data_IF_192576813187
#
_entry.id   IF_192576813187
#
_cell.length_a   1.000
_cell.length_b   1.000
_cell.length_c   1.000
_cell.angle_alpha   90.00
_cell.angle_beta   90.00
_cell.angle_gamma   90.00
#
_symmetry.space_group_name_H-M   'P 1'
#
loop_
_entity.id
_entity.type
_entity.pdbx_description
1 polymer ?
#
# COMPACT_ATOMS: atom_id res chain seq x y z
N UNK A 1 -18.17 2.58 -22.19
CA UNK A 1 -17.20 2.10 -22.91
C UNK A 1 -16.32 0.72 -21.98
N UNK A 2 -16.24 0.06 -23.10
CA UNK A 2 -15.47 -1.43 -22.24
C UNK A 2 -14.29 -1.88 -23.45
N UNK A 3 -13.06 -1.22 -22.77
CA UNK A 3 -12.08 -1.85 -23.24
C UNK A 3 -11.32 -3.01 -22.57
N UNK A 4 -10.60 -3.75 -22.91
CA UNK A 4 -9.54 -4.67 -22.52
C UNK A 4 -8.31 -5.47 -23.35
N UNK A 5 -7.27 -5.01 -22.38
CA UNK A 5 -5.65 -5.11 -22.83
C UNK A 5 -5.21 -6.30 -22.17
N UNK A 6 -4.64 -7.47 -23.08
CA UNK A 6 -3.87 -8.37 -22.14
C UNK A 6 -2.73 -8.17 -22.74
N UNK A 7 -1.66 -8.55 -21.26
CA UNK A 7 -0.26 -8.10 -21.10
C UNK A 7 0.21 -9.74 -20.76
N UNK A 8 1.39 -10.27 -21.57
CA UNK A 8 1.75 -11.15 -21.80
C UNK A 8 3.23 -11.35 -21.56
N UNK A 9 4.12 -11.59 -19.89
CA UNK A 9 5.73 -11.28 -20.38
C UNK A 9 6.10 -12.73 -20.68
N UNK A 10 7.57 -13.04 -20.50
CA UNK A 10 8.15 -14.16 -20.74
C UNK A 10 7.80 -15.02 -19.72
N UNK A 11 8.37 -16.53 -19.51
CA UNK A 11 7.66 -17.18 -18.36
C UNK A 11 8.73 -17.10 -17.85
N UNK A 12 8.60 -16.95 -16.80
CA UNK A 12 9.18 -16.46 -15.37
C UNK A 12 9.43 -15.25 -14.49
N UNK A 13 8.87 -14.44 -15.40
CA UNK A 13 9.01 -12.76 -15.22
C UNK A 13 7.27 -12.66 -14.57
N UNK A 14 7.52 -11.33 -14.25
CA UNK A 14 6.23 -10.55 -13.90
C UNK A 14 5.79 -9.79 -14.48
N UNK A 15 4.77 -9.16 -14.45
CA UNK A 15 4.36 -7.84 -15.08
C UNK A 15 4.27 -6.89 -13.82
N UNK A 16 4.88 -5.74 -13.39
CA UNK A 16 4.35 -4.98 -12.63
C UNK A 16 4.16 -3.04 -13.78
N UNK A 17 2.89 -3.19 -13.08
CA UNK A 17 1.88 -1.99 -13.98
C UNK A 17 1.95 -0.91 -12.87
N UNK A 18 1.85 0.56 -13.49
CA UNK A 18 2.04 1.61 -12.31
C UNK A 18 0.97 2.70 -13.26
N UNK A 19 0.18 3.37 -12.64
CA UNK A 19 -0.12 5.07 -13.24
C UNK A 19 0.91 6.14 -12.96
N UNK A 20 0.90 5.95 -14.31
CA UNK A 20 1.44 8.19 -14.35
C UNK A 20 0.71 9.42 -14.56
N UNK A 21 -0.93 8.59 -14.92
CA UNK A 21 -2.00 9.80 -14.93
C UNK A 21 -3.08 8.61 -14.76
N UNK A 22 -4.09 9.04 -13.66
CA UNK A 22 -5.36 8.82 -13.87
C UNK A 22 -6.66 9.70 -13.80
N UNK A 23 -7.12 10.46 -14.49
CA UNK A 23 -8.60 11.12 -13.61
C UNK A 23 -9.71 10.41 -14.50
N UNK A 24 -10.52 9.78 -13.85
CA UNK A 24 -11.92 8.97 -14.20
C UNK A 24 -12.60 9.69 -13.67
N UNK A 25 -13.98 8.99 -14.35
CA UNK A 25 -15.36 9.76 -13.50
C UNK A 25 -15.65 9.08 -12.36
N UNK A 26 -16.31 10.08 -11.82
CA UNK A 26 -16.89 9.49 -10.04
C UNK A 26 -18.08 10.37 -9.72
N UNK A 27 -19.18 10.19 -9.70
CA UNK A 27 -20.46 10.35 -8.77
C UNK A 27 -20.45 10.27 -7.37
N UNK A 28 -20.17 11.36 -6.53
CA UNK A 28 -20.91 11.12 -5.40
C UNK A 28 -22.38 10.23 -4.95
N UNK A 29 -23.12 10.94 -5.70
CA UNK A 29 -25.13 10.88 -6.01
C UNK A 29 -25.07 9.43 -6.07
N UNK A 30 -24.64 8.70 -7.32
CA UNK A 30 -24.74 7.27 -7.98
C UNK A 30 -23.06 6.84 -7.75
N UNK A 31 -23.01 5.47 -7.04
CA UNK A 31 -22.11 5.21 -6.73
C UNK A 31 -21.86 3.80 -7.98
N UNK A 32 -22.61 4.13 -8.51
CA UNK A 32 -22.64 2.84 -9.58
C UNK A 32 -22.24 3.88 -10.77
N UNK A 33 -22.41 4.97 -10.92
CA UNK A 33 -22.15 6.03 -11.93
C UNK A 33 -20.64 6.41 -11.62
N UNK A 34 -19.70 5.33 -11.89
CA UNK A 34 -18.01 5.69 -11.67
C UNK A 34 -16.93 4.91 -12.77
N UNK A 35 -16.38 5.95 -13.47
CA UNK A 35 -15.52 5.21 -14.20
C UNK A 35 -14.39 4.34 -13.40
N UNK A 36 -13.95 3.21 -13.95
CA UNK A 36 -12.43 2.06 -13.41
C UNK A 36 -12.07 1.26 -13.92
N UNK A 37 -10.45 1.68 -13.66
CA UNK A 37 -9.47 0.61 -14.24
C UNK A 37 -9.68 -0.49 -13.41
N UNK A 38 -9.60 -1.90 -14.08
CA UNK A 38 -9.71 -2.97 -13.06
C UNK A 38 -8.66 -4.03 -14.13
N UNK A 39 -7.85 -4.53 -12.76
CA UNK A 39 -6.20 -5.37 -13.31
C UNK A 39 -7.25 -7.16 -12.67
N UNK A 40 -6.96 -7.93 -13.62
CA UNK A 40 -6.86 -9.55 -13.25
C UNK A 40 -5.72 -10.00 -13.44
N UNK A 41 -5.56 -11.23 -12.76
CA UNK A 41 -3.92 -11.96 -12.81
C UNK A 41 -4.57 -13.04 -13.65
N UNK A 42 -3.79 -13.32 -15.23
CA UNK A 42 -3.44 -13.78 -16.05
C UNK A 42 -4.37 -13.49 -17.29
N UNK A 43 -4.92 -14.00 -17.94
CA UNK A 43 -5.46 -13.80 -19.48
C UNK A 43 -7.28 -13.51 -19.28
N UNK A 44 -7.77 -13.99 -18.15
CA UNK A 44 -9.16 -13.72 -17.68
C UNK A 44 -9.50 -12.61 -17.01
N UNK A 45 -10.89 -11.51 -17.66
CA UNK A 45 -11.92 -11.26 -17.13
C UNK A 45 -12.66 -11.49 -16.14
N UNK A 46 -13.01 -13.06 -15.43
CA UNK A 46 -13.53 -13.88 -15.25
C UNK A 46 -13.33 -13.20 -13.42
N UNK A 47 -15.16 -13.37 -12.82
CA UNK A 47 -15.46 -12.85 -11.87
C UNK A 47 -14.50 -13.57 -10.23
N UNK A 48 -13.88 -15.29 -11.07
CA UNK A 48 -13.14 -15.91 -10.10
C UNK A 48 -11.56 -15.31 -9.84
N UNK A 49 -11.32 -14.74 -10.92
CA UNK A 49 -9.96 -14.45 -10.62
C UNK A 49 -9.69 -13.19 -9.96
N UNK A 50 -8.65 -12.82 -9.19
CA UNK A 50 -8.38 -11.89 -7.85
C UNK A 50 -8.01 -11.24 -9.18
N UNK A 51 -8.40 -9.73 -8.60
CA UNK A 51 -8.66 -8.34 -9.12
C UNK A 51 -8.31 -7.53 -7.84
N UNK A 52 -7.97 -6.14 -8.82
CA UNK A 52 -7.87 -5.05 -8.34
C UNK A 52 -8.11 -3.92 -9.25
N UNK A 53 -9.23 -2.97 -8.30
CA UNK A 53 -9.57 -1.67 -8.85
C UNK A 53 -9.49 -0.81 -9.00
N UNK A 54 -9.08 -0.05 -9.67
CA UNK A 54 -8.68 1.31 -9.32
C UNK A 54 -9.73 2.22 -10.32
N UNK A 55 -10.33 3.30 -8.76
CA UNK A 55 -11.01 5.05 -9.34
C UNK A 55 -10.52 6.14 -9.50
N UNK A 56 -11.27 6.79 -9.28
CA UNK A 56 -10.97 8.21 -8.55
C UNK A 56 -11.89 8.12 -7.39
N UNK A 57 -12.07 9.68 -6.82
CA UNK A 57 -12.60 10.04 -5.91
C UNK A 57 -12.91 11.65 -5.13
N UNK A 58 -13.50 11.45 -4.01
CA UNK A 58 -13.27 12.64 -3.07
C UNK A 58 -11.87 13.30 -3.01
N UNK A 59 -11.46 14.45 -3.38
CA UNK A 59 -9.88 14.42 -3.21
C UNK A 59 -8.44 13.71 -3.57
N UNK A 60 -9.09 13.25 -4.86
CA UNK A 60 -8.38 13.15 -6.10
C UNK A 60 -7.73 14.20 -5.68
N UNK A 61 -6.44 13.96 -6.53
CA UNK A 61 -4.97 15.10 -6.91
C UNK A 61 -4.36 14.09 -7.66
N UNK A 62 -3.79 14.92 -8.67
CA UNK A 62 -3.10 14.56 -9.77
C UNK A 62 -1.79 13.44 -9.72
N UNK A 63 -1.59 14.21 -8.43
CA UNK A 63 -0.06 13.66 -7.34
C UNK A 63 -0.21 12.51 -6.80
N UNK A 64 -1.58 11.91 -6.74
CA UNK A 64 -1.76 10.52 -5.67
C UNK A 64 -2.16 9.56 -6.83
N UNK A 65 -1.66 8.99 -7.21
CA UNK A 65 -1.18 7.67 -7.78
C UNK A 65 -1.69 6.28 -7.67
N UNK A 66 -2.49 5.47 -7.85
CA UNK A 66 -2.46 4.59 -7.46
C UNK A 66 -1.45 3.24 -6.87
N UNK A 67 -1.42 2.53 -6.15
CA UNK A 67 0.36 1.42 -5.67
C UNK A 67 0.19 0.89 -7.20
N UNK A 68 1.63 0.78 -7.42
CA UNK A 68 2.03 -0.27 -8.29
C UNK A 68 1.62 -1.71 -8.07
N UNK A 69 0.71 -1.81 -8.73
CA UNK A 69 0.50 -3.69 -9.11
C UNK A 69 1.09 -4.71 -10.08
N UNK A 70 1.73 -5.65 -9.10
CA UNK A 70 2.49 -6.87 -9.79
C UNK A 70 1.80 -7.99 -9.32
N UNK A 71 1.51 -8.52 -11.28
CA UNK A 71 0.96 -10.16 -11.26
C UNK A 71 1.64 -11.29 -10.29
N UNK A 72 0.80 -12.17 -10.09
CA UNK A 72 1.42 -13.11 -9.58
C UNK A 72 2.14 -14.25 -10.65
N UNK A 73 1.41 -14.13 -12.05
CA UNK A 73 2.12 -14.77 -13.22
C UNK A 73 2.50 -13.87 -14.03
N UNK A 74 3.11 -14.36 -15.31
CA UNK A 74 3.23 -13.92 -16.55
C UNK A 74 2.15 -13.25 -17.42
N UNK A 75 1.38 -13.16 -17.08
CA UNK A 75 0.27 -12.50 -17.58
C UNK A 75 -1.12 -11.96 -16.60
N UNK A 76 -1.55 -10.57 -17.15
CA UNK A 76 -1.89 -10.01 -16.39
C UNK A 76 -3.31 -9.30 -17.85
N UNK A 77 -4.39 -8.95 -17.34
CA UNK A 77 -5.53 -8.42 -18.21
C UNK A 77 -5.67 -6.64 -17.60
N UNK A 78 -5.75 -5.95 -18.21
CA UNK A 78 -6.60 -4.94 -17.98
C UNK A 78 -7.77 -4.44 -18.64
N UNK A 79 -8.60 -4.33 -17.59
CA UNK A 79 -9.82 -3.61 -18.42
C UNK A 79 -10.62 -1.82 -18.17
N UNK A 80 -10.69 -1.17 -18.84
CA UNK A 80 -11.02 -0.20 -18.64
C UNK A 80 -13.13 -0.09 -18.44
N UNK A 81 -13.70 0.55 -17.72
CA UNK A 81 -15.14 0.16 -17.77
C UNK A 81 -15.26 1.54 -17.56
N UNK A 82 -16.58 2.46 -17.97
CA UNK A 82 -16.78 3.58 -18.27
C UNK A 82 -18.45 3.89 -18.82
N UNK A 83 -19.50 4.12 -18.22
CA UNK A 83 -21.03 3.85 -18.68
C UNK A 83 -21.14 5.28 -19.71
N UNK A 84 -19.78 6.16 -19.72
CA UNK A 84 -19.99 7.24 -21.05
C UNK A 84 -20.72 7.98 -20.96
N UNK A 85 -21.50 8.49 -19.23
CA UNK A 85 -21.82 9.86 -18.73
C UNK A 85 -20.71 10.34 -18.46
N UNK A 86 -20.90 11.61 -18.34
CA UNK A 86 -19.91 12.58 -17.73
C UNK A 86 -18.71 12.31 -17.27
N UNK A 87 -18.01 12.79 -18.98
CA UNK A 87 -16.76 12.03 -18.66
C UNK A 87 -15.02 12.55 -18.37
N UNK A 88 -14.05 12.02 -17.56
CA UNK A 88 -12.73 12.72 -17.38
C UNK A 88 -11.60 12.56 -18.42
N UNK A 89 -10.35 13.41 -18.08
CA UNK A 89 -9.17 12.68 -19.17
C UNK A 89 -8.82 11.33 -19.13
N UNK A 90 -9.18 10.28 -18.76
CA UNK A 90 -8.71 9.19 -18.68
C UNK A 90 -7.61 8.60 -17.62
N UNK A 91 -6.70 7.64 -18.34
CA UNK A 91 -5.46 7.51 -17.53
C UNK A 91 -4.75 6.56 -18.60
N UNK A 92 -3.38 6.66 -18.00
CA UNK A 92 -2.09 6.65 -18.64
C UNK A 92 -1.29 5.57 -17.76
N UNK A 93 -1.66 4.29 -17.91
CA UNK A 93 -0.25 3.51 -17.46
C UNK A 93 0.95 3.07 -18.10
N UNK A 94 1.93 2.64 -17.32
CA UNK A 94 3.22 1.95 -17.84
C UNK A 94 3.21 0.42 -17.37
N UNK A 95 4.02 -0.44 -18.28
CA UNK A 95 4.37 -1.93 -17.15
C UNK A 95 5.29 -2.46 -17.47
N UNK A 96 6.07 -3.16 -17.27
CA UNK A 96 7.14 -3.58 -17.16
C UNK A 96 7.33 -5.30 -17.04
N UNK A 97 7.96 -6.31 -17.86
CA UNK A 97 8.20 -7.81 -17.25
C UNK A 97 9.63 -7.30 -17.31
N UNK A 98 9.40 -8.01 -16.03
CA UNK A 98 10.78 -8.15 -15.06
C UNK A 98 10.87 -9.72 -14.05
N UNK A 99 12.02 -10.05 -14.16
CA UNK A 99 11.89 -11.10 -12.53
C UNK A 99 12.20 -9.97 -11.46
N UNK A 100 11.08 -9.99 -10.40
CA UNK A 100 10.82 -9.57 -9.49
C UNK A 100 11.46 -9.96 -8.29
N UNK A 101 13.08 -9.94 -7.72
CA UNK A 101 13.22 -10.45 -6.38
C UNK A 101 12.31 -9.93 -5.61
N UNK A 102 12.06 -10.85 -4.16
CA UNK A 102 11.58 -11.00 -3.10
C UNK A 102 12.55 -10.79 -1.92
N UNK A 103 12.08 -10.33 -1.32
CA UNK A 103 13.01 -10.89 0.43
C UNK A 103 11.70 -10.85 1.77
N UNK A 104 12.23 -12.02 2.22
CA UNK A 104 11.39 -12.44 3.74
C UNK A 104 11.97 -11.70 5.02
N UNK A 105 13.11 -10.85 4.76
CA UNK A 105 13.33 -10.22 5.94
C UNK A 105 13.02 -8.96 6.33
N UNK A 106 12.64 -8.55 7.52
CA UNK A 106 11.58 -7.29 8.03
C UNK A 106 12.72 -6.53 7.50
N UNK A 107 12.46 -5.24 7.29
CA UNK A 107 13.39 -4.06 7.82
C UNK A 107 13.89 -3.65 8.98
N UNK A 108 14.86 -2.79 9.20
CA UNK A 108 15.32 -2.54 10.21
C UNK A 108 15.17 -0.80 10.60
N UNK A 109 15.08 -0.67 11.78
CA UNK A 109 14.69 0.81 12.20
C UNK A 109 16.10 1.51 11.83
N UNK A 110 16.08 2.85 10.74
CA UNK A 110 17.21 3.74 10.76
C UNK A 110 16.70 5.11 10.74
N UNK A 111 17.38 5.55 11.96
CA UNK A 111 17.54 6.67 12.38
C UNK A 111 18.05 7.42 11.75
N UNK A 112 17.48 8.49 11.38
CA UNK A 112 17.90 9.71 10.81
C UNK A 112 19.02 10.73 11.10
N UNK A 113 19.33 10.69 12.72
CA UNK A 113 20.46 11.28 13.31
C UNK A 113 20.54 10.64 14.89
N UNK A 114 21.75 11.00 15.31
CA UNK A 114 22.35 10.43 16.55
C UNK A 114 20.95 10.95 17.68
N UNK A 115 20.02 11.84 17.46
CA UNK A 115 19.13 11.96 19.06
C UNK A 115 18.10 10.45 19.05
N UNK A 116 18.13 9.84 18.17
CA UNK A 116 17.24 8.77 18.18
C UNK A 116 16.38 8.86 18.07
N UNK A 117 15.47 10.41 17.66
CA UNK A 117 13.85 10.95 17.48
C UNK A 117 13.32 10.75 16.50
N UNK A 118 13.71 10.34 15.56
CA UNK A 118 13.39 9.86 14.18
C UNK A 118 13.75 9.34 13.64
N UNK A 119 13.33 8.20 12.63
CA UNK A 119 13.54 7.30 11.75
C UNK A 119 12.54 6.79 10.89
N UNK A 120 12.95 5.98 9.64
CA UNK A 120 12.00 4.69 8.93
C UNK A 120 12.50 3.42 9.49
N UNK A 121 11.33 3.13 8.57
CA UNK A 121 11.54 1.54 8.76
C UNK A 121 10.83 0.48 7.85
N UNK A 122 11.69 0.52 6.63
CA UNK A 122 10.53 -0.20 5.60
C UNK A 122 10.35 -1.56 5.82
N UNK A 123 9.51 -2.02 5.18
CA UNK A 123 8.45 -2.81 5.19
C UNK A 123 9.54 -4.52 5.35
N UNK A 124 10.29 -4.28 4.49
CA UNK A 124 11.29 -5.45 4.10
C UNK A 124 12.43 -5.15 3.81
N UNK A 125 13.81 -5.93 3.80
CA UNK A 125 14.73 -5.36 3.66
C UNK A 125 15.13 -5.37 2.26
N UNK A 126 15.72 -4.41 1.29
CA UNK A 126 15.66 -4.64 -0.22
C UNK A 126 14.24 -3.75 -0.44
N UNK A 127 13.46 -3.15 0.07
CA UNK A 127 12.37 -2.65 -0.42
C UNK A 127 12.79 -1.16 -1.82
N UNK A 128 13.63 -0.41 -1.25
CA UNK A 128 14.47 0.81 -2.21
C UNK A 128 14.65 0.01 -3.32
N UNK A 129 15.47 -0.56 -3.21
CA UNK A 129 16.09 -1.44 -4.82
C UNK A 129 14.86 -2.29 -5.37
N UNK A 130 13.35 -2.05 -5.05
CA UNK A 130 12.28 -2.48 -5.82
C UNK A 130 11.80 -4.01 -5.47
N UNK A 131 12.61 -4.46 -4.90
CA UNK A 131 12.32 -5.76 -4.17
C UNK A 131 10.87 -5.59 -3.71
N UNK A 132 9.66 -7.01 -3.47
CA UNK A 132 8.83 -7.08 -3.29
C UNK A 132 9.13 -7.99 -1.51
N UNK A 133 8.08 -7.54 -0.58
CA UNK A 133 8.20 -8.64 0.73
C UNK A 133 7.74 -9.97 0.14
N UNK A 134 8.62 -11.02 1.11
CA UNK A 134 7.47 -12.00 0.34
C UNK A 134 6.38 -12.60 1.28
N UNK A 135 5.96 -13.91 0.32
CA UNK A 135 4.80 -14.23 1.30
C UNK A 135 4.90 -14.91 2.45
N UNK A 136 3.87 -15.42 3.13
CA UNK A 136 4.07 -15.54 4.90
C UNK A 136 4.74 -15.14 5.79
N UNK A 137 5.22 -13.62 5.39
CA UNK A 137 6.20 -12.56 6.49
C UNK A 137 5.17 -12.42 7.40
N UNK A 138 5.95 -12.58 8.81
CA UNK A 138 5.29 -11.99 10.18
C UNK A 138 6.32 -10.86 10.41
N UNK A 139 6.26 -10.05 10.92
CA UNK A 139 7.28 -8.41 11.26
C UNK A 139 6.74 -7.78 11.82
N UNK A 140 7.02 -7.60 13.22
CA UNK A 140 7.26 -7.12 14.28
C UNK A 140 8.61 -5.70 14.67
N UNK A 141 7.60 -4.50 14.81
CA UNK A 141 8.85 -3.37 14.81
C UNK A 141 8.83 -2.91 16.38
N UNK A 142 9.33 -2.42 17.08
CA UNK A 142 9.15 -1.61 18.42
C UNK A 142 9.80 -0.58 18.32
N UNK A 143 9.36 0.89 18.03
CA UNK A 143 9.13 2.05 18.00
C UNK A 143 10.10 2.70 18.85
N UNK A 144 11.52 3.21 18.97
CA UNK A 144 11.68 3.93 19.95
C UNK A 144 11.04 4.83 21.53
N UNK A 145 11.42 4.22 22.51
CA UNK A 145 10.58 5.63 23.36
C UNK A 145 11.35 6.22 24.23
N UNK A 146 10.86 7.78 24.40
CA UNK A 146 11.70 8.43 25.21
C UNK A 146 10.63 9.44 25.95
N UNK A 147 10.46 9.01 27.65
CA UNK A 147 10.11 9.31 28.58
C UNK A 147 9.76 10.95 28.18
N UNK A 148 7.98 11.18 28.32
CA UNK A 148 7.86 12.61 28.15
C UNK A 148 7.59 13.25 26.78
N UNK A 149 7.86 11.93 26.03
CA UNK A 149 7.68 12.97 24.21
C UNK A 149 6.17 12.00 23.63
N UNK A 150 5.82 12.74 22.82
CA UNK A 150 4.94 12.18 22.12
C UNK A 150 4.85 10.93 20.42
N UNK A 151 4.37 10.52 20.09
CA UNK A 151 5.11 9.76 19.12
C UNK A 151 4.16 9.99 18.49
N UNK A 152 4.87 10.24 17.14
CA UNK A 152 3.93 10.35 15.51
C UNK A 152 4.44 9.05 14.62
N UNK A 153 3.63 8.34 14.31
CA UNK A 153 3.82 7.59 13.55
C UNK A 153 3.40 7.90 12.36
N UNK A 154 3.47 7.68 10.82
CA UNK A 154 3.54 7.99 9.43
C UNK A 154 4.01 6.97 8.82
N UNK A 155 2.75 6.64 7.90
CA UNK A 155 2.95 5.13 7.19
C UNK A 155 2.89 6.25 5.53
N UNK A 156 3.70 5.59 4.90
CA UNK A 156 3.78 6.08 3.07
C UNK A 156 4.06 5.13 2.37
N UNK A 157 3.57 5.57 0.98
CA UNK A 157 3.83 4.74 -0.27
C UNK A 157 3.33 3.35 0.23
N UNK A 158 2.03 3.20 0.73
CA UNK A 158 1.25 1.89 1.33
C UNK A 158 0.74 1.11 0.11
N UNK A 159 1.69 -0.02 0.11
CA UNK A 159 1.24 -1.31 -1.29
C UNK A 159 0.94 -2.51 -0.71
N UNK A 160 -0.14 -2.94 0.25
CA UNK A 160 -0.60 -4.09 0.42
C UNK A 160 -1.10 -5.27 -0.70
N UNK A 161 -0.88 -6.84 -0.76
CA UNK A 161 -1.19 -7.26 -1.59
C UNK A 161 -2.48 -7.62 -0.69
N UNK A 162 -3.66 -8.10 -1.25
CA UNK A 162 -5.20 -8.61 -1.15
C UNK A 162 -4.74 -9.47 -0.35
N UNK A 163 -5.14 -9.40 0.70
CA UNK A 163 -5.58 -10.45 2.28
C UNK A 163 -4.28 -10.20 3.42
N UNK A 164 -3.13 -8.85 3.07
CA UNK A 164 -2.33 -8.82 3.66
C UNK A 164 -2.78 -7.75 5.17
N UNK A 165 -2.11 -8.19 6.15
CA UNK A 165 -2.56 -7.23 6.98
C UNK A 165 -1.32 -6.45 7.95
N UNK A 166 -1.68 -4.97 8.25
CA UNK A 166 -0.97 -4.08 9.15
C UNK A 166 -1.77 -3.14 10.17
N UNK A 167 -0.91 -3.51 11.48
CA UNK A 167 -2.14 -3.05 12.60
C UNK A 167 -0.27 -2.30 13.10
N UNK A 168 -0.87 -1.09 14.09
CA UNK A 168 -0.25 -0.65 15.23
C UNK A 168 -0.91 -1.12 16.88
N UNK A 169 0.07 -0.96 17.35
CA UNK A 169 -0.34 -1.07 18.75
C UNK A 169 0.38 -0.75 19.91
N UNK A 170 0.09 0.14 21.07
CA UNK A 170 0.18 1.18 22.17
C UNK A 170 -0.30 0.94 23.16
N UNK A 171 0.70 0.78 24.24
CA UNK A 171 0.24 0.86 25.43
C UNK A 171 0.68 2.07 26.07
N UNK A 172 -0.29 3.00 26.98
CA UNK A 172 -0.32 4.28 27.59
C UNK A 172 0.29 3.52 28.72
N UNK A 173 1.39 4.81 29.17
CA UNK A 173 1.74 5.11 30.89
C UNK A 173 0.86 5.13 31.68
N UNK A 174 -0.12 4.95 31.81
CA UNK A 174 -1.68 5.10 32.49
C UNK A 174 -2.30 5.05 32.68
N UNK A 175 -3.42 4.38 31.60
CA UNK A 175 -3.90 3.42 31.74
C UNK A 175 -4.75 2.22 31.00
N UNK A 176 -5.49 2.06 30.68
CA UNK A 176 -6.34 0.14 30.74
C UNK A 176 -5.65 -0.20 29.71
N UNK A 177 -4.71 -1.27 29.63
CA UNK A 177 -4.07 -2.43 28.73
C UNK A 177 -3.70 -1.77 27.27
N UNK A 178 -3.43 -2.45 26.45
CA UNK A 178 -2.46 -2.34 24.92
C UNK A 178 -3.48 -1.86 24.22
N UNK A 179 -3.34 -0.82 23.84
CA UNK A 179 -4.94 -0.90 22.53
C UNK A 179 -4.34 -1.27 20.96
N UNK A 180 -4.96 -1.87 20.28
CA UNK A 180 -5.07 -2.33 18.62
C UNK A 180 -5.35 -1.23 18.10
N UNK A 181 -4.78 -0.81 16.76
CA UNK A 181 -4.79 -0.16 15.37
C UNK A 181 -4.62 -0.43 14.33
N UNK A 182 -5.77 -1.40 13.81
CA UNK A 182 -6.00 -1.79 12.78
C UNK A 182 -6.19 -0.65 11.28
N UNK A 183 -4.82 -0.67 10.57
CA UNK A 183 -4.64 0.01 9.41
C UNK A 183 -5.65 -0.65 9.00
N UNK A 184 -6.55 0.04 8.25
CA UNK A 184 -7.96 0.02 7.23
C UNK A 184 -7.56 0.83 6.18
N UNK A 185 -7.04 -0.27 4.96
CA UNK A 185 -6.57 0.13 3.74
C UNK A 185 -7.83 0.23 2.57
N UNK A 186 -7.96 0.95 1.78
CA UNK A 186 -8.12 1.47 0.71
C UNK A 186 -7.54 1.78 -0.61
N UNK A 187 -7.68 1.57 -1.42
CA UNK A 187 -6.89 1.58 -2.30
C UNK A 187 -6.70 3.33 -3.00
N UNK A 188 -7.17 4.08 -2.30
CA UNK A 188 -6.63 5.39 -2.30
C UNK A 188 -5.86 6.08 -1.02
N UNK A 189 -5.64 4.90 -0.15
CA UNK A 189 -4.84 6.03 1.06
C UNK A 189 -3.33 5.31 0.86
N UNK A 190 -2.87 6.04 0.41
CA UNK A 190 -1.19 6.25 0.23
C UNK A 190 -0.51 6.73 1.48
N UNK A 191 -1.16 7.72 2.45
CA UNK A 191 -0.23 7.65 3.32
C UNK A 191 -1.48 7.79 4.79
N UNK A 192 -0.43 7.65 5.97
CA UNK A 192 -1.89 7.08 7.08
C UNK A 192 -0.75 7.89 8.40
N UNK A 193 -1.46 8.91 9.00
CA UNK A 193 -0.73 9.58 9.79
C UNK A 193 -1.45 9.23 11.28
N UNK A 194 -0.69 8.93 12.42
CA UNK A 194 -1.29 8.82 13.63
C UNK A 194 -0.33 9.39 14.65
N UNK A 195 -0.66 10.34 15.91
CA UNK A 195 -0.11 10.80 17.18
C UNK A 195 -0.60 10.00 18.05
N UNK A 196 0.26 9.37 19.01
CA UNK A 196 0.01 8.36 19.66
C UNK A 196 0.49 9.63 21.13
N UNK A 197 -0.18 9.71 21.95
CA UNK A 197 -0.11 9.91 23.22
C UNK A 197 0.83 9.50 23.92
N UNK A 198 1.82 10.09 25.12
CA UNK A 198 3.22 9.35 25.35
C UNK A 198 2.80 7.89 26.07
N UNK A 199 3.15 7.01 24.91
CA UNK A 199 2.89 5.78 25.16
C UNK A 199 4.37 4.83 25.53
N UNK A 200 3.89 3.98 26.38
CA UNK A 200 5.44 3.02 26.88
C UNK A 200 5.50 1.38 26.42
N UNK A 201 4.98 1.58 25.46
CA UNK A 201 4.57 0.40 24.57
C UNK A 201 4.08 0.66 22.65
N UNK A 202 5.00 0.82 21.99
CA UNK A 202 4.29 1.37 20.53
C UNK A 202 5.20 0.31 20.04
N UNK A 203 4.66 -0.77 19.24
CA UNK A 203 4.66 -1.59 17.58
C UNK A 203 3.83 -1.67 16.71
N UNK A 204 4.65 -1.59 15.70
CA UNK A 204 4.28 -1.88 13.94
C UNK A 204 4.29 -3.32 14.19
N UNK A 205 3.26 -3.96 13.30
CA UNK A 205 3.25 -5.41 13.16
C UNK A 205 2.32 -5.22 11.70
N UNK A 206 3.36 -6.57 10.84
CA UNK A 206 3.23 -6.72 9.77
C UNK A 206 3.01 -8.23 9.50
N UNK A 207 1.68 -8.67 8.64
CA UNK A 207 1.56 -10.21 8.57
C UNK A 207 1.18 -10.44 7.09
N UNK A 208 1.70 -11.08 6.14
CA UNK A 208 1.36 -10.72 4.59
C UNK A 208 1.04 -12.61 4.74
N UNK A 209 -0.16 -12.88 3.38
CA UNK A 209 -0.40 -14.15 3.57
C UNK A 209 0.29 -15.03 2.24
N UNK A 210 -0.31 -15.65 2.22
CA UNK A 210 0.44 -17.34 1.48
C UNK A 210 0.23 -16.66 -0.26
N UNK A 211 -0.33 -16.02 -0.59
CA UNK A 211 -0.43 -15.70 -2.13
C UNK A 211 0.32 -14.15 -2.98
N UNK A 212 0.13 -13.46 -2.53
CA UNK A 212 0.57 -12.60 -2.81
C UNK A 212 1.54 -11.56 -2.58
N UNK A 213 2.44 -11.34 -2.95
CA UNK A 213 3.29 -9.84 -2.44
C UNK A 213 2.98 -8.45 -3.22
N UNK A 214 3.63 -7.71 -2.44
CA UNK A 214 3.45 -6.43 -2.89
C UNK A 214 4.69 -5.43 -2.32
N UNK A 215 5.24 -4.14 -3.31
CA UNK A 215 5.49 -3.23 -3.27
C UNK A 215 6.19 -3.06 -1.48
N UNK A 216 4.77 -3.09 -0.59
CA UNK A 216 5.44 -2.60 0.72
C UNK A 216 5.08 -1.42 1.58
N UNK A 217 5.58 -0.90 2.43
CA UNK A 217 4.92 -0.06 2.76
C UNK A 217 6.98 1.00 3.59
N UNK A 218 6.37 2.21 3.68
CA UNK A 218 7.71 2.67 5.09
C UNK A 218 6.82 3.47 5.92
N UNK A 219 7.10 3.22 7.21
CA UNK A 219 6.81 3.92 8.25
C UNK A 219 7.86 5.10 8.35
N UNK A 220 7.11 5.86 9.10
CA UNK A 220 8.53 7.50 9.57
C UNK A 220 7.62 7.30 10.91
N UNK A 221 8.88 7.57 11.57
CA UNK A 221 7.99 7.97 12.92
C UNK A 221 9.23 9.02 13.25
N UNK A 222 8.51 9.70 14.25
CA UNK A 222 8.98 11.04 15.56
C UNK A 222 8.95 11.04 16.77
N UNK A 223 9.54 11.29 17.38
CA UNK A 223 9.48 11.86 18.93
C UNK A 223 9.67 13.38 18.91
N UNK A 224 8.66 13.63 20.18
CA UNK A 224 8.52 15.38 20.38
C UNK A 224 8.04 15.64 21.67
N UNK A 225 7.88 16.77 21.91
CA UNK A 225 7.15 17.12 23.48
C UNK A 225 6.09 17.57 22.65
N UNK A 226 4.99 17.13 23.16
CA UNK A 226 3.26 17.52 23.11
C UNK A 226 3.26 18.95 23.81
N UNK A 227 3.04 19.82 22.73
CA UNK A 227 2.24 21.28 23.51
C UNK A 227 0.93 20.79 23.56
#
# INVERSE_FOLDING_TARGET
MNCTWQIVAPVGERIAVWFTYINLHFSRDSPRSRDYVEMFEGMSTSHRTSSIRCFTGIGWRPTRMPPTVVSTSNALTVRFISDGIATDKGFRLRYEAKVIPHNGSCGSIQFLDASNTSGVIPSHQGRAGGMLYSSNMTCEWQLPQIPGLTTDVTLLNISLAKGDSMWLTAAAASGPGRRTFHVALDWNTISINRTLEPAVDVRMHFKSDSYSESTGFLIHFRLYNGE
#
